data_IF_339695196912
#
_entry.id   IF_339695196912
#
_cell.length_a   1.000
_cell.length_b   1.000
_cell.length_c   1.000
_cell.angle_alpha   90.00
_cell.angle_beta   90.00
_cell.angle_gamma   90.00
#
_symmetry.space_group_name_H-M   'P 1'
#
loop_
_entity.id
_entity.type
_entity.pdbx_description
1 polymer ?
#
# COMPACT_ATOMS: atom_id res chain seq x y z
N UNK A 1 -3.60 -11.15 -14.57
CA UNK A 1 -4.28 -12.04 -14.42
C UNK A 1 -3.76 -13.25 -13.74
N UNK A 2 -4.40 -13.48 -12.40
CA UNK A 2 -4.31 -14.64 -11.42
C UNK A 2 -4.12 -15.84 -11.73
N UNK A 3 -4.91 -16.08 -13.26
CA UNK A 3 -4.86 -17.43 -14.14
C UNK A 3 -4.09 -17.45 -14.70
N UNK A 4 -3.25 -16.50 -15.57
CA UNK A 4 -1.95 -16.44 -16.07
C UNK A 4 -0.91 -17.33 -15.36
N UNK A 5 -0.65 -17.56 -13.86
CA UNK A 5 0.24 -18.27 -12.96
C UNK A 5 0.02 -19.24 -13.47
N UNK A 6 -0.85 -20.25 -13.56
CA UNK A 6 -1.14 -21.37 -14.51
C UNK A 6 0.03 -22.22 -15.38
N UNK A 7 0.39 -21.06 -15.49
CA UNK A 7 1.50 -21.26 -17.34
C UNK A 7 2.72 -21.85 -16.53
N UNK A 8 3.08 -20.97 -15.33
CA UNK A 8 4.16 -21.12 -14.83
C UNK A 8 4.42 -22.43 -13.50
N UNK A 9 3.38 -22.19 -13.04
CA UNK A 9 3.50 -22.95 -11.08
C UNK A 9 1.72 -23.58 -11.13
N UNK A 10 1.62 -24.42 -11.02
CA UNK A 10 0.72 -25.26 -10.52
C UNK A 10 0.06 -24.90 -8.64
N UNK A 11 0.95 -24.72 -7.76
CA UNK A 11 1.12 -23.87 -6.39
C UNK A 11 1.73 -22.86 -6.03
N UNK A 12 1.64 -22.06 -5.10
CA UNK A 12 2.14 -20.74 -4.41
C UNK A 12 2.49 -20.99 -3.26
N UNK A 13 4.16 -20.78 -3.09
CA UNK A 13 4.48 -20.97 -1.85
C UNK A 13 3.49 -19.81 -0.52
N UNK A 14 3.42 -18.78 -1.16
CA UNK A 14 3.11 -17.50 -0.85
C UNK A 14 2.33 -16.83 -1.82
N UNK A 15 1.09 -15.98 -1.43
CA UNK A 15 0.17 -15.59 -2.05
C UNK A 15 0.23 -13.90 -1.37
N UNK A 16 1.10 -12.67 -1.79
CA UNK A 16 1.31 -11.42 -1.06
C UNK A 16 0.21 -10.65 -1.95
N UNK A 17 -0.45 -10.08 -1.02
CA UNK A 17 -1.12 -8.96 -1.63
C UNK A 17 -0.84 -7.97 -1.00
N UNK A 18 -0.74 -6.73 -2.24
CA UNK A 18 -0.55 -5.30 -2.53
C UNK A 18 -1.95 -4.19 -2.71
N UNK A 19 -2.79 -4.33 -1.93
CA UNK A 19 -3.77 -3.67 -2.19
C UNK A 19 -3.88 -2.02 -1.71
N UNK A 20 -4.83 -0.75 -1.70
CA UNK A 20 -4.30 -0.09 -1.39
C UNK A 20 -5.26 0.34 0.17
N UNK A 21 -5.78 -0.43 0.34
CA UNK A 21 -6.95 -1.33 1.42
C UNK A 21 -6.29 -2.23 2.11
N UNK A 22 -6.41 -2.71 3.14
CA UNK A 22 -6.46 -4.01 3.98
C UNK A 22 -6.55 -4.92 3.61
N UNK A 23 -6.94 -5.93 3.29
CA UNK A 23 -8.02 -6.86 2.55
C UNK A 23 -9.48 -7.50 4.15
N UNK A 24 -9.20 -7.26 4.65
CA UNK A 24 -10.22 -7.60 6.16
C UNK A 24 -11.52 -6.09 6.14
N UNK A 25 -10.70 -4.75 5.55
CA UNK A 25 -12.04 -3.56 5.22
C UNK A 25 -11.70 -4.27 3.35
N UNK A 26 -11.77 -4.65 3.08
CA UNK A 26 -11.72 -4.86 1.19
C UNK A 26 -13.65 -4.38 1.13
N UNK A 27 -14.25 -4.17 0.08
CA UNK A 27 -15.55 -4.10 -0.25
C UNK A 27 -15.68 -5.57 -0.81
N UNK A 28 -17.33 -5.74 -0.36
CA UNK A 28 -17.79 -6.94 -0.89
C UNK A 28 -17.92 -6.83 -2.20
N UNK A 29 -17.95 -6.16 -2.62
CA UNK A 29 -17.60 -5.51 -4.19
C UNK A 29 -16.83 -6.87 -4.81
N UNK A 30 -15.62 -7.05 -4.04
CA UNK A 30 -14.29 -7.83 -4.48
C UNK A 30 -14.41 -8.96 -3.52
N UNK A 31 -15.38 -9.40 -3.38
CA UNK A 31 -15.83 -10.54 -2.67
C UNK A 31 -15.62 -11.95 -3.64
N UNK A 32 -15.15 -13.09 -3.71
CA UNK A 32 -15.03 -14.33 -4.43
C UNK A 32 -15.51 -15.52 -3.12
N UNK A 33 -16.18 -16.06 -3.53
CA UNK A 33 -16.39 -17.49 -2.86
C UNK A 33 -16.11 -17.27 -1.38
N UNK A 34 -16.63 -16.39 -0.44
CA UNK A 34 -16.62 -15.87 1.21
C UNK A 34 -15.19 -15.39 1.59
N UNK A 35 -14.22 -15.14 0.32
CA UNK A 35 -12.65 -14.27 0.44
C UNK A 35 -13.10 -13.59 0.17
N UNK A 36 -11.67 -12.48 0.11
CA UNK A 36 -11.18 -11.13 -0.78
C UNK A 36 -11.12 -12.09 -2.24
N UNK A 37 -11.53 -11.23 -3.20
CA UNK A 37 -10.92 -11.93 -4.60
C UNK A 37 -9.59 -12.65 -5.12
N UNK A 38 -8.95 -11.76 -4.37
CA UNK A 38 -7.46 -12.81 -4.60
C UNK A 38 -7.26 -13.84 -3.77
N UNK A 39 -7.49 -13.90 -2.54
CA UNK A 39 -7.37 -15.23 -1.94
C UNK A 39 -8.76 -16.49 -2.59
N UNK A 40 -9.79 -15.84 -2.81
CA UNK A 40 -10.83 -16.80 -3.23
C UNK A 40 -10.35 -17.13 -4.61
N UNK A 41 -9.97 -16.86 -5.34
CA UNK A 41 -9.45 -17.35 -6.49
C UNK A 41 -8.20 -18.04 -6.23
N UNK A 42 -7.44 -17.85 -5.84
CA UNK A 42 -6.29 -18.90 -5.72
C UNK A 42 -6.41 -19.64 -5.30
N UNK A 43 -7.19 -19.97 -3.89
CA UNK A 43 -8.40 -21.28 -3.40
C UNK A 43 -8.58 -21.91 -4.83
N UNK A 44 -9.59 -21.60 -5.11
CA UNK A 44 -10.21 -22.25 -6.66
C UNK A 44 -9.55 -22.70 -7.28
N UNK A 45 -8.53 -21.83 -7.88
CA UNK A 45 -7.40 -22.41 -9.02
C UNK A 45 -6.44 -23.26 -8.43
N UNK A 46 -6.46 -23.62 -7.49
CA UNK A 46 -5.49 -24.73 -6.31
C UNK A 46 -4.05 -24.14 -6.22
N UNK A 47 -3.93 -23.00 -5.87
CA UNK A 47 -2.83 -22.90 -6.16
C UNK A 47 -2.31 -22.52 -4.55
N UNK A 48 -3.47 -22.35 -3.77
CA UNK A 48 -2.42 -22.16 -2.44
C UNK A 48 -4.11 -23.06 -1.72
N UNK A 49 -3.64 -23.47 -0.63
CA UNK A 49 -4.51 -24.26 0.55
C UNK A 49 -6.11 -23.71 0.53
N UNK A 50 -7.08 -24.25 -0.03
CA UNK A 50 -8.55 -24.33 0.24
C UNK A 50 -8.97 -24.47 1.56
N UNK A 51 -8.23 -25.10 2.48
CA UNK A 51 -9.05 -25.33 3.34
C UNK A 51 -9.45 -24.59 4.69
N UNK A 52 -8.31 -23.49 4.48
CA UNK A 52 -8.60 -22.76 5.38
C UNK A 52 -9.50 -21.01 4.98
N UNK A 53 -10.65 -20.43 5.99
CA UNK A 53 -11.06 -19.91 5.48
C UNK A 53 -10.84 -18.33 6.30
N UNK A 54 -11.09 -17.14 4.94
CA UNK A 54 -10.30 -15.74 5.17
C UNK A 54 -9.14 -16.05 5.00
N UNK A 55 -8.40 -14.36 4.90
CA UNK A 55 -7.36 -14.37 4.75
C UNK A 55 -6.40 -14.11 5.55
N UNK A 56 -7.21 -13.47 6.56
CA UNK A 56 -6.13 -13.10 7.64
C UNK A 56 -5.69 -14.49 9.11
N UNK A 57 -6.35 -15.31 8.67
CA UNK A 57 -5.53 -16.86 9.20
C UNK A 57 -4.79 -17.92 8.39
N UNK A 58 -4.78 -17.74 7.14
CA UNK A 58 -4.10 -18.09 6.23
C UNK A 58 -2.67 -18.16 5.91
N UNK A 59 -2.05 -19.36 6.36
CA UNK A 59 -0.44 -19.10 6.52
C UNK A 59 0.25 -19.03 4.63
N UNK A 60 -0.51 -18.84 4.03
CA UNK A 60 0.21 -18.59 2.77
C UNK A 60 -0.10 -17.59 2.18
N UNK A 61 -0.58 -16.49 2.81
CA UNK A 61 -1.16 -15.44 2.37
C UNK A 61 -0.81 -13.94 3.22
N UNK A 62 -0.37 -13.31 2.61
CA UNK A 62 0.24 -12.43 2.94
C UNK A 62 0.10 -10.80 2.59
N UNK A 63 -0.66 -10.07 3.63
CA UNK A 63 -1.49 -8.88 2.95
C UNK A 63 -0.27 -7.58 3.61
N UNK A 64 0.54 -6.57 2.35
CA UNK A 64 1.49 -6.06 2.74
C UNK A 64 0.76 -4.47 2.45
N UNK A 65 -0.90 -4.34 2.18
CA UNK A 65 -1.45 -3.51 2.00
C UNK A 65 -1.23 -1.89 2.35
N UNK A 66 -0.83 -1.71 3.80
CA UNK A 66 -0.16 -0.84 4.85
C UNK A 66 1.20 -0.26 4.58
N UNK A 67 1.80 -1.14 2.96
CA UNK A 67 3.34 -0.62 2.53
C UNK A 67 3.37 -0.34 0.93
N UNK A 68 1.97 -0.36 0.69
CA UNK A 68 1.61 0.30 -1.08
C UNK A 68 2.68 0.87 -1.75
N UNK A 69 3.32 2.25 -0.70
CA UNK A 69 4.38 2.80 -1.60
C UNK A 69 5.61 2.53 -1.38
N UNK A 70 5.56 1.51 -0.62
CA UNK A 70 6.99 0.89 0.18
C UNK A 70 7.39 -0.44 -0.84
N UNK A 71 6.38 -0.90 -1.68
CA UNK A 71 5.88 -1.76 -2.44
C UNK A 71 6.55 -0.89 -3.95
N UNK A 72 6.38 -0.14 -4.42
CA UNK A 72 6.49 0.99 -5.73
C UNK A 72 7.89 1.29 -5.43
N UNK A 73 8.42 1.83 -4.20
CA UNK A 73 9.77 2.27 -4.06
C UNK A 73 10.53 0.85 -4.47
N UNK A 74 10.30 -0.19 -3.58
CA UNK A 74 10.93 -1.49 -4.04
C UNK A 74 11.53 -2.16 -4.98
N UNK A 75 9.96 -2.25 -5.67
CA UNK A 75 10.19 -2.42 -7.54
C UNK A 75 10.92 -1.63 -8.04
N UNK A 76 11.10 -0.69 -7.94
CA UNK A 76 11.33 0.25 -8.81
C UNK A 76 13.22 0.41 -8.34
N UNK A 77 13.72 0.63 -7.19
CA UNK A 77 14.46 0.09 -6.60
C UNK A 77 16.02 -0.84 -7.10
N UNK A 78 15.04 -2.32 -6.94
CA UNK A 78 15.53 -3.48 -7.44
C UNK A 78 15.85 -3.61 -8.78
N UNK A 79 15.22 -2.96 -9.60
CA UNK A 79 15.17 -2.48 -11.11
C UNK A 79 16.46 -2.06 -11.52
N UNK A 80 16.73 -0.92 -10.67
CA UNK A 80 17.42 0.17 -10.98
C UNK A 80 18.80 -0.27 -11.48
N UNK A 81 19.63 -1.10 -10.07
CA UNK A 81 20.88 -1.51 -9.85
C UNK A 81 21.41 -0.59 -9.50
N UNK A 82 21.14 -0.08 -8.53
CA UNK A 82 21.67 1.59 -7.52
C UNK A 82 21.89 0.50 -6.54
N UNK A 83 22.98 1.01 -6.01
CA UNK A 83 23.17 0.48 -4.47
C UNK A 83 22.57 1.35 -2.90
N UNK A 84 22.30 2.27 -3.31
CA UNK A 84 22.03 4.11 -2.60
C UNK A 84 20.97 4.83 -3.48
N UNK A 85 19.61 5.12 -3.27
CA UNK A 85 18.82 6.18 -3.84
C UNK A 85 18.15 6.99 -3.08
N UNK A 86 17.41 7.91 -3.57
CA UNK A 86 16.14 8.31 -3.05
C UNK A 86 15.39 7.84 -3.84
N UNK A 87 14.22 7.28 -3.45
CA UNK A 87 13.15 6.57 -4.14
C UNK A 87 11.93 8.03 -4.55
N UNK A 88 11.44 7.92 -5.23
CA UNK A 88 9.99 8.81 -5.52
C UNK A 88 8.56 8.08 -5.83
N UNK A 89 7.84 8.15 -5.02
CA UNK A 89 6.57 7.13 -5.46
C UNK A 89 5.41 8.89 -5.59
N UNK A 90 4.77 8.66 -6.52
CA UNK A 90 3.64 9.51 -6.97
C UNK A 90 2.89 8.29 -7.29
N UNK A 91 1.39 8.47 -6.53
CA UNK A 91 0.23 7.66 -6.93
C UNK A 91 -0.88 8.12 -7.11
N UNK A 92 -1.79 7.76 -8.02
CA UNK A 92 -2.91 8.49 -7.29
C UNK A 92 -3.87 8.06 -6.52
N UNK A 93 -3.43 6.89 -5.75
CA UNK A 93 -3.98 6.82 -4.43
C UNK A 93 -3.35 5.52 -3.57
N UNK A 94 -2.39 5.67 -2.84
CA UNK A 94 -1.59 4.17 -2.14
C UNK A 94 -2.58 4.05 -0.96
N UNK A 95 -1.93 3.83 0.16
CA UNK A 95 -2.46 3.30 1.26
C UNK A 95 -3.85 4.07 1.34
N UNK A 96 -4.89 3.98 2.57
CA UNK A 96 -5.34 4.39 2.81
C UNK A 96 -5.63 4.20 4.29
N UNK A 97 -5.41 5.68 4.83
CA UNK A 97 -5.62 5.70 6.27
C UNK A 97 -6.27 6.94 6.80
N UNK A 98 -6.96 5.67 8.28
CA UNK A 98 -7.51 6.50 8.84
C UNK A 98 -7.22 7.84 10.06
N UNK A 99 -7.16 8.62 10.10
CA UNK A 99 -6.48 9.70 11.10
C UNK A 99 -7.66 10.84 11.13
N UNK A 100 -7.05 11.85 12.09
CA UNK A 100 -7.91 12.80 12.37
C UNK A 100 -7.01 14.08 12.30
N UNK A 101 -7.71 15.02 11.81
CA UNK A 101 -7.23 16.02 10.94
C UNK A 101 -8.12 17.18 11.61
N UNK A 102 -7.24 18.46 12.41
CA UNK A 102 -8.39 19.56 13.00
C UNK A 102 -9.57 18.83 14.03
N UNK A 103 -9.41 17.73 14.98
CA UNK A 103 -9.87 17.06 15.45
C UNK A 103 -11.28 16.82 14.64
N UNK A 104 -11.68 16.11 13.53
CA UNK A 104 -12.78 15.59 12.15
C UNK A 104 -11.73 14.17 12.28
N UNK A 105 -12.52 13.39 12.17
CA UNK A 105 -11.93 11.79 11.85
C UNK A 105 -12.07 12.05 10.35
N UNK A 106 -11.23 11.38 9.41
CA UNK A 106 -11.34 11.84 8.17
C UNK A 106 -10.51 10.24 7.39
N UNK A 107 -10.76 10.41 6.36
CA UNK A 107 -9.71 9.20 5.33
C UNK A 107 -8.90 10.08 4.64
N UNK A 108 -8.11 9.49 5.04
CA UNK A 108 -6.64 10.24 3.99
C UNK A 108 -6.26 8.74 3.28
N UNK A 109 -5.45 8.83 2.08
CA UNK A 109 -4.56 8.20 1.43
C UNK A 109 -3.05 8.64 0.74
N UNK A 110 -2.40 7.92 0.46
CA UNK A 110 -1.13 8.46 0.39
C UNK A 110 -1.19 8.90 -1.17
N UNK A 111 -0.22 10.27 -1.87
CA UNK A 111 -0.63 10.38 -3.08
C UNK A 111 0.93 10.29 -3.21
N UNK A 112 1.83 10.70 -2.77
CA UNK A 112 3.40 10.90 -2.58
C UNK A 112 4.49 10.81 -1.29
N UNK A 113 5.05 10.03 -1.54
CA UNK A 113 6.12 9.50 -0.79
C UNK A 113 7.82 9.31 -0.94
N UNK A 114 8.83 9.92 -0.35
CA UNK A 114 9.76 9.99 -0.71
C UNK A 114 10.73 8.63 0.21
N UNK A 115 11.62 7.98 -0.08
CA UNK A 115 12.19 7.02 0.49
C UNK A 115 13.62 7.21 0.65
N UNK A 116 14.15 7.10 1.45
CA UNK A 116 15.77 7.00 1.31
C UNK A 116 16.03 4.92 1.27
N UNK A 117 16.65 4.56 0.31
CA UNK A 117 16.55 3.15 -0.61
C UNK A 117 17.97 2.97 -0.34
N UNK A 118 18.15 2.00 0.73
CA UNK A 118 19.66 1.19 0.08
C UNK A 118 19.52 -0.13 0.33
N UNK A 119 20.49 -0.74 -0.49
CA UNK A 119 20.55 -2.17 -0.76
C UNK A 119 21.19 -3.28 0.49
N UNK A 120 20.49 -4.13 1.39
CA UNK A 120 19.82 -4.94 0.44
C UNK A 120 18.58 -4.54 0.76
N UNK A 121 17.80 -3.85 1.55
CA UNK A 121 16.77 -3.72 2.07
C UNK A 121 15.93 -2.98 3.18
N UNK A 122 16.71 -1.64 2.86
CA UNK A 122 16.63 -0.60 3.83
C UNK A 122 15.41 0.39 2.43
N UNK A 123 14.39 0.99 3.56
CA UNK A 123 13.72 1.68 2.62
C UNK A 123 13.31 2.45 3.95
N UNK A 124 13.52 3.78 3.83
CA UNK A 124 13.26 4.45 5.09
C UNK A 124 12.63 5.77 4.66
N UNK A 125 11.37 5.78 5.10
CA UNK A 125 10.46 7.31 4.75
C UNK A 125 10.96 8.34 5.07
N UNK A 126 11.48 9.62 4.21
CA UNK A 126 11.97 10.57 4.62
C UNK A 126 10.87 11.99 4.52
N UNK A 127 9.57 11.38 3.42
CA UNK A 127 8.53 12.81 3.57
C UNK A 127 7.30 11.88 2.96
N UNK A 128 6.46 12.34 3.25
CA UNK A 128 4.79 11.74 2.77
C UNK A 128 4.18 12.30 2.90
N UNK A 129 3.24 12.35 1.87
CA UNK A 129 1.66 13.54 1.33
C UNK A 129 0.41 12.62 1.59
N UNK A 130 -0.04 12.81 2.06
CA UNK A 130 -1.68 12.25 2.47
C UNK A 130 -2.72 13.23 1.82
N UNK A 131 -4.00 13.00 0.60
CA UNK A 131 -4.92 13.33 0.53
C UNK A 131 -6.15 13.20 0.93
N UNK A 132 -6.25 13.78 1.50
CA UNK A 132 -8.25 13.91 2.04
C UNK A 132 -9.40 13.82 1.27
N UNK A 133 -10.26 13.44 1.43
CA UNK A 133 -11.29 13.84 0.75
C UNK A 133 -12.34 14.93 1.66
N UNK A 134 -11.98 16.19 1.11
CA UNK A 134 -12.78 17.11 1.87
C UNK A 134 -11.94 18.40 2.02
N UNK A 135 -12.59 19.58 2.41
CA UNK A 135 -11.83 20.97 2.39
C UNK A 135 -11.28 21.11 3.69
N UNK A 136 -9.94 20.24 3.71
CA UNK A 136 -8.92 20.62 5.07
C UNK A 136 -8.09 21.09 4.64
N UNK A 137 -7.52 22.50 5.48
CA UNK A 137 -6.04 22.86 5.30
C UNK A 137 -5.20 22.12 5.65
N UNK A 138 -4.14 22.77 4.17
CA UNK A 138 -2.66 22.03 4.11
C UNK A 138 -2.18 21.79 5.84
N UNK A 139 -2.05 20.86 6.67
CA UNK A 139 -1.67 20.42 8.02
C UNK A 139 -0.45 19.93 7.73
N UNK A 140 0.62 19.20 9.41
CA UNK A 140 1.54 19.26 9.28
C UNK A 140 1.60 18.10 10.22
N UNK A 141 1.81 16.75 10.27
CA UNK A 141 1.69 15.96 11.17
C UNK A 141 2.82 15.52 11.92
N UNK A 142 3.28 15.34 12.82
CA UNK A 142 4.41 14.37 13.21
C UNK A 142 4.21 13.45 13.62
N UNK A 143 4.86 12.25 13.34
CA UNK A 143 4.48 10.83 13.47
C UNK A 143 5.64 10.47 13.59
N UNK A 144 6.23 9.22 14.01
CA UNK A 144 6.91 7.86 13.87
C UNK A 144 6.42 6.90 13.23
N UNK A 145 7.83 6.70 11.93
CA UNK A 145 7.72 5.34 11.47
C UNK A 145 9.06 4.74 11.27
N UNK A 146 9.39 3.15 11.60
CA UNK A 146 10.36 2.96 11.51
C UNK A 146 11.13 3.25 12.53
N UNK A 147 10.54 4.01 13.80
CA UNK A 147 11.30 4.22 14.73
C UNK A 147 12.34 6.02 14.52
N UNK A 148 11.94 6.29 13.25
CA UNK A 148 12.33 7.97 13.05
C UNK A 148 11.34 8.83 13.03
N UNK A 149 11.36 9.64 13.33
CA UNK A 149 10.37 11.17 13.18
C UNK A 149 10.31 11.26 11.77
N UNK A 150 9.30 11.64 11.75
CA UNK A 150 8.29 11.68 9.96
C UNK A 150 7.34 12.82 10.58
N UNK A 151 7.61 13.77 9.70
CA UNK A 151 6.41 14.88 9.24
C UNK A 151 5.40 14.80 7.97
N UNK A 152 4.40 14.59 7.61
CA UNK A 152 3.10 14.24 6.65
C UNK A 152 2.91 15.51 6.37
N UNK A 153 2.88 15.71 5.35
CA UNK A 153 1.85 16.68 4.88
C UNK A 153 0.79 16.19 4.31
N UNK A 154 -0.64 16.92 5.34
CA UNK A 154 -1.88 16.86 4.78
C UNK A 154 -2.76 17.69 4.34
N UNK A 155 -3.39 17.39 2.81
CA UNK A 155 -4.07 18.62 2.30
C UNK A 155 -5.35 17.96 1.36
N UNK A 156 -6.25 18.74 1.32
CA UNK A 156 -7.18 18.22 0.36
C UNK A 156 -6.48 18.37 -1.17
N UNK A 157 -7.74 16.97 -2.38
CA UNK A 157 -7.07 16.56 -2.88
C UNK A 157 -6.56 17.50 -4.21
N UNK A 158 -7.29 19.17 -3.43
CA UNK A 158 -7.03 20.25 -5.04
C UNK A 158 -6.04 21.23 -4.46
N UNK A 159 -5.35 21.04 -3.04
CA UNK A 159 -4.07 21.75 -2.87
C UNK A 159 -3.09 20.68 -3.20
N UNK A 160 -2.69 20.00 -3.95
CA UNK A 160 -1.90 19.12 -4.43
C UNK A 160 -1.66 19.59 -5.93
N UNK A 161 -2.83 19.57 -6.51
CA UNK A 161 -2.61 20.30 -7.83
C UNK A 161 -1.70 22.13 -7.53
N UNK A 162 -1.78 22.93 -6.79
CA UNK A 162 -1.48 24.12 -6.25
C UNK A 162 -0.05 23.57 -6.01
N UNK A 163 0.84 22.75 -5.57
CA UNK A 163 1.87 22.58 -4.83
C UNK A 163 2.73 22.43 -6.58
N UNK A 164 2.08 21.95 -7.55
CA UNK A 164 2.73 22.06 -8.69
C UNK A 164 2.54 22.46 -9.90
N UNK A 165 1.36 23.79 -9.56
CA UNK A 165 1.40 24.64 -10.14
C UNK A 165 2.50 25.77 -10.17
N UNK A 166 3.06 25.91 -8.66
CA UNK A 166 4.03 26.60 -8.26
C UNK A 166 4.94 26.93 -9.02
#
# INVERSE_FOLDING_TARGET
>A
SIVKILEYTDRLDYLVVAHTQPLSVSSPKLEFSGDDVYTGLCKKLGLIDGKFRGHEQHPQVVDVSDQHHKLHAACAFYRSGFEDAVGVVIDGAGTFIQMTVNNEDTMGFETETLFNCSYPAKFQTIGKHIATRGPHATDFIQTEEDGNSLEITVSDRAGIVKVYEA
#
